data_IF_321216343614
#
_entry.id   IF_321216343614
#
_cell.length_a   1.000
_cell.length_b   1.000
_cell.length_c   1.000
_cell.angle_alpha   90.00
_cell.angle_beta   90.00
_cell.angle_gamma   90.00
#
_symmetry.space_group_name_H-M   'P 1'
#
loop_
_entity.id
_entity.type
_entity.pdbx_description
1 polymer ?
#
# COMPACT_ATOMS: atom_id res chain seq x y z
N UNK A 1 -47.90 -8.20 -26.17
CA UNK A 1 -46.75 -7.72 -25.60
C UNK A 1 -46.20 -6.66 -25.85
N UNK A 2 -46.83 -5.53 -24.97
CA UNK A 2 -45.50 -4.61 -24.49
C UNK A 2 -44.21 -4.64 -23.91
N UNK A 3 -42.92 -4.19 -24.87
CA UNK A 3 -41.81 -4.38 -24.36
C UNK A 3 -41.75 -3.44 -23.25
N UNK A 4 -41.46 -3.75 -22.08
CA UNK A 4 -41.23 -2.69 -20.97
C UNK A 4 -39.68 -2.30 -21.95
N UNK A 5 -39.31 -0.77 -22.10
CA UNK A 5 -38.68 -0.26 -22.21
C UNK A 5 -38.07 0.46 -20.92
N UNK A 6 -37.32 0.21 -20.01
CA UNK A 6 -36.47 0.12 -19.10
C UNK A 6 -35.92 1.56 -19.25
N UNK A 7 -36.53 3.05 -19.19
CA UNK A 7 -35.75 3.82 -19.22
C UNK A 7 -34.43 3.98 -18.16
N UNK A 8 -33.03 3.38 -18.85
CA UNK A 8 -31.91 3.50 -18.88
C UNK A 8 -32.07 5.39 -18.08
N UNK A 9 -32.32 5.93 -16.62
CA UNK A 9 -32.02 7.09 -16.37
C UNK A 9 -30.23 7.26 -16.35
N UNK A 10 -29.56 8.49 -16.72
CA UNK A 10 -28.28 8.70 -17.49
C UNK A 10 -27.78 8.54 -16.11
N UNK A 11 -26.17 8.80 -15.25
CA UNK A 11 -25.74 8.15 -13.67
C UNK A 11 -25.76 9.34 -13.28
N UNK A 12 -26.15 9.59 -12.02
CA UNK A 12 -26.25 10.93 -11.17
C UNK A 12 -24.75 11.49 -11.21
N UNK A 13 -24.10 12.74 -11.80
CA UNK A 13 -22.84 12.89 -11.57
C UNK A 13 -22.76 13.73 -10.02
N UNK A 14 -21.67 13.81 -9.30
CA UNK A 14 -21.41 14.28 -8.07
C UNK A 14 -20.51 15.04 -8.30
N UNK A 15 -20.29 16.18 -8.10
CA UNK A 15 -19.62 16.92 -7.77
C UNK A 15 -18.71 16.59 -6.54
N UNK A 16 -17.18 16.32 -6.23
CA UNK A 16 -17.09 15.96 -5.14
C UNK A 16 -15.33 16.60 -5.14
N UNK A 17 -14.82 16.99 -3.99
CA UNK A 17 -13.12 17.17 -3.86
C UNK A 17 -12.10 16.36 -3.91
N UNK A 18 -13.10 15.50 -3.32
CA UNK A 18 -12.07 13.54 -3.35
C UNK A 18 -11.91 13.40 -4.84
N UNK A 19 -13.46 13.14 -5.79
CA UNK A 19 -13.18 13.02 -6.89
C UNK A 19 -12.03 13.54 -7.69
N UNK A 20 -12.57 14.86 -7.61
CA UNK A 20 -11.01 15.71 -7.96
C UNK A 20 -9.96 15.62 -7.74
N UNK A 21 -9.45 15.03 -6.68
CA UNK A 21 -7.92 15.14 -6.53
C UNK A 21 -7.64 13.33 -6.71
N UNK A 22 -8.85 12.19 -6.87
CA UNK A 22 -8.56 11.16 -7.59
C UNK A 22 -8.46 11.09 -9.28
N UNK A 23 -8.82 12.45 -9.92
CA UNK A 23 -9.39 12.24 -11.06
C UNK A 23 -10.39 11.56 -11.99
N UNK A 24 -11.34 11.60 -11.42
CA UNK A 24 -12.89 10.91 -11.55
C UNK A 24 -12.99 11.97 -12.34
N UNK A 25 -13.45 11.68 -13.74
CA UNK A 25 -14.47 12.37 -14.80
C UNK A 25 -15.58 12.77 -15.00
N UNK A 26 -16.35 11.68 -14.52
CA UNK A 26 -17.74 11.42 -14.55
C UNK A 26 -18.05 10.55 -12.53
N UNK A 27 -17.68 11.19 -11.86
CA UNK A 27 -18.19 11.12 -10.54
C UNK A 27 -19.61 10.23 -9.93
N UNK A 28 -19.74 9.03 -10.07
CA UNK A 28 -21.32 8.78 -9.68
C UNK A 28 -20.73 8.56 -7.95
N UNK A 29 -22.62 8.72 -7.02
CA UNK A 29 -22.23 8.70 -5.76
C UNK A 29 -21.44 7.52 -5.14
N UNK A 30 -21.72 6.09 -5.75
CA UNK A 30 -20.69 5.42 -5.07
C UNK A 30 -19.51 5.54 -5.21
N UNK A 31 -18.68 6.01 -6.40
CA UNK A 31 -17.12 6.18 -6.77
C UNK A 31 -16.58 6.74 -5.63
N UNK A 32 -17.54 7.77 -4.88
CA UNK A 32 -17.09 9.30 -4.43
C UNK A 32 -17.31 8.52 -2.73
N UNK A 33 -17.96 7.50 -3.11
CA UNK A 33 -18.07 7.17 -1.49
C UNK A 33 -16.56 6.03 -0.85
N UNK A 34 -16.25 5.09 -2.22
CA UNK A 34 -15.13 4.28 -2.40
C UNK A 34 -13.91 5.06 -2.12
N UNK A 35 -13.96 6.23 -3.14
CA UNK A 35 -12.72 7.07 -3.25
C UNK A 35 -12.69 7.48 -1.17
N UNK A 36 -13.42 7.95 -1.02
CA UNK A 36 -13.61 8.48 0.85
C UNK A 36 -13.17 7.57 1.93
N UNK A 37 -13.55 6.61 1.05
CA UNK A 37 -12.95 5.46 2.38
C UNK A 37 -11.41 4.91 1.88
N UNK A 38 -11.20 4.83 0.53
CA UNK A 38 -9.65 4.54 0.62
C UNK A 38 -9.16 5.49 0.50
N UNK A 39 -9.13 7.06 0.74
CA UNK A 39 -8.19 7.90 1.21
C UNK A 39 -7.98 7.83 2.62
N UNK A 40 -8.96 7.07 3.57
CA UNK A 40 -8.33 6.97 4.45
C UNK A 40 -7.42 6.01 5.03
N UNK A 41 -8.28 4.82 4.64
CA UNK A 41 -7.55 3.27 4.90
C UNK A 41 -6.46 3.42 4.27
N UNK A 42 -6.08 3.31 3.23
CA UNK A 42 -4.66 3.39 2.68
C UNK A 42 -3.24 3.67 3.84
N UNK A 43 -3.63 5.41 3.96
CA UNK A 43 -2.61 5.74 4.50
C UNK A 43 -2.62 5.46 6.38
N UNK A 44 -4.20 5.20 6.64
CA UNK A 44 -4.02 3.99 7.89
C UNK A 44 -3.16 2.83 7.85
N UNK A 45 -3.33 1.85 6.84
CA UNK A 45 -2.69 0.91 6.71
C UNK A 45 -1.06 0.83 6.47
N UNK A 46 -0.62 1.71 5.48
CA UNK A 46 0.75 2.07 5.63
C UNK A 46 1.18 2.66 6.54
N UNK A 47 0.43 3.64 7.43
CA UNK A 47 1.01 3.73 8.58
C UNK A 47 1.68 2.61 9.82
N UNK A 48 0.39 2.01 10.29
CA UNK A 48 0.34 0.76 10.26
C UNK A 48 1.37 -0.23 10.45
N UNK A 49 1.33 -0.34 9.26
CA UNK A 49 2.69 -1.42 8.32
C UNK A 49 3.99 -1.03 8.32
N UNK A 50 4.27 0.45 8.49
CA UNK A 50 5.29 0.90 8.45
C UNK A 50 6.25 1.26 10.18
N UNK A 51 5.06 1.39 11.01
CA UNK A 51 5.58 1.18 12.25
C UNK A 51 5.60 -0.50 13.02
N UNK A 52 4.47 -1.18 12.09
CA UNK A 52 5.37 -2.27 12.61
C UNK A 52 6.45 -2.71 12.14
N UNK A 53 7.05 -2.57 10.74
CA UNK A 53 8.39 -3.07 9.99
C UNK A 53 9.40 -2.53 10.73
N UNK A 54 9.26 -1.23 11.43
CA UNK A 54 10.24 -0.13 12.24
C UNK A 54 10.54 -0.93 13.17
N UNK A 55 10.14 -1.15 14.23
CA UNK A 55 9.92 -2.20 15.68
C UNK A 55 10.31 -3.73 15.55
N UNK A 56 9.53 -4.17 14.40
CA UNK A 56 10.33 -5.60 13.80
C UNK A 56 11.90 -4.98 13.43
N UNK A 57 12.38 -4.37 12.95
CA UNK A 57 13.55 -4.10 12.67
C UNK A 57 14.70 -3.59 13.50
N UNK A 58 13.92 -3.21 14.57
CA UNK A 58 14.51 -2.88 15.74
C UNK A 58 15.15 -4.27 16.58
N UNK A 59 13.95 -4.88 16.73
CA UNK A 59 14.07 -6.13 17.46
C UNK A 59 14.95 -6.62 17.06
N UNK A 60 15.16 -7.07 15.84
CA UNK A 60 15.84 -7.60 14.83
C UNK A 60 17.02 -7.72 15.24
N UNK A 61 17.80 -6.31 14.90
CA UNK A 61 18.73 -5.78 15.34
C UNK A 61 19.21 -5.78 16.44
N UNK A 62 18.28 -5.08 17.73
CA UNK A 62 18.72 -5.90 19.01
C UNK A 62 18.64 -7.21 19.41
N UNK A 63 17.89 -8.38 18.48
CA UNK A 63 18.61 -9.66 18.98
C UNK A 63 19.79 -10.15 18.51
N UNK A 64 20.25 -9.71 16.95
CA UNK A 64 20.92 -10.67 16.53
C UNK A 64 22.53 -9.86 16.84
N UNK A 65 22.21 -8.28 17.51
CA UNK A 65 23.13 -7.65 17.80
C UNK A 65 23.89 -7.91 19.29
N UNK A 66 22.96 -8.47 19.99
CA UNK A 66 23.02 -9.28 21.34
C UNK A 66 22.77 -7.85 22.66
N UNK A 67 21.55 -7.39 22.15
CA UNK A 67 21.90 -6.20 22.95
C UNK A 67 22.07 -4.63 22.17
N UNK A 68 23.16 -4.86 21.36
CA UNK A 68 23.63 -3.39 20.94
C UNK A 68 23.15 -3.14 19.59
N UNK A 69 22.22 -2.68 19.36
CA UNK A 69 21.43 -1.89 17.90
C UNK A 69 22.32 -1.96 16.67
N UNK A 70 23.00 -0.99 17.17
CA UNK A 70 24.05 -0.47 15.43
C UNK A 70 24.46 -1.74 15.31
N UNK A 71 25.20 -2.13 16.39
CA UNK A 71 26.40 -3.75 15.99
C UNK A 71 25.36 -4.54 14.88
N UNK A 72 24.00 -4.92 16.08
CA UNK A 72 22.77 -5.54 15.06
C UNK A 72 22.50 -5.17 14.15
N UNK A 73 21.97 -3.60 13.44
CA UNK A 73 21.78 -2.78 12.38
C UNK A 73 22.73 -3.23 11.26
N UNK A 74 24.31 -3.44 11.44
CA UNK A 74 25.46 -3.40 10.46
C UNK A 74 25.07 -4.89 10.10
N UNK A 75 25.08 -6.03 10.64
CA UNK A 75 24.73 -7.13 10.52
C UNK A 75 23.73 -7.24 9.79
N UNK A 76 22.53 -6.61 9.86
CA UNK A 76 21.06 -7.08 8.88
C UNK A 76 21.67 -6.22 7.87
N UNK A 77 22.63 -5.29 7.51
CA UNK A 77 22.60 -4.31 6.53
C UNK A 77 23.75 -5.93 5.99
N UNK A 78 24.56 -6.27 6.58
CA UNK A 78 25.47 -6.67 5.73
C UNK A 78 24.22 -8.05 4.73
N UNK A 79 23.68 -9.33 5.80
CA UNK A 79 22.99 -9.95 5.42
C UNK A 79 22.19 -9.93 4.29
N UNK A 80 21.78 -8.22 3.87
CA UNK A 80 20.64 -7.91 2.71
C UNK A 80 21.46 -7.72 1.69
N UNK A 81 23.01 -7.47 2.04
CA UNK A 81 24.16 -7.43 0.63
C UNK A 81 23.72 -9.20 0.66
N UNK A 82 24.31 -9.99 1.12
CA UNK A 82 24.54 -11.31 0.58
C UNK A 82 22.92 -11.76 0.09
N UNK A 83 22.13 -11.66 0.77
CA UNK A 83 20.73 -12.02 -0.09
C UNK A 83 20.53 -11.43 -1.18
N UNK A 84 20.87 -9.97 -1.72
CA UNK A 84 20.93 -9.12 -2.86
C UNK A 84 21.64 -10.21 -3.97
N UNK A 85 22.60 -10.40 -3.62
CA UNK A 85 23.65 -11.11 -4.36
C UNK A 85 23.27 -12.48 -4.88
N UNK A 86 22.69 -13.18 -3.55
CA UNK A 86 22.00 -14.58 -3.82
C UNK A 86 21.02 -14.59 -4.95
N UNK A 87 19.81 -14.05 -4.64
CA UNK A 87 18.95 -13.48 -5.37
C UNK A 87 19.20 -13.45 -6.70
N UNK A 88 20.40 -12.41 -6.88
CA UNK A 88 20.70 -11.66 -8.29
C UNK A 88 21.10 -13.28 -8.85
N UNK A 89 22.37 -13.93 -8.36
CA UNK A 89 22.57 -15.14 -8.83
C UNK A 89 21.33 -16.23 -9.38
N UNK A 90 20.20 -16.17 -8.07
CA UNK A 90 19.61 -17.18 -8.59
C UNK A 90 18.24 -17.01 -9.78
N UNK A 91 18.26 -15.42 -9.45
CA UNK A 91 17.67 -15.08 -10.58
C UNK A 91 18.27 -14.91 -11.90
N UNK A 92 19.19 -14.59 -12.06
CA UNK A 92 20.08 -14.79 -13.41
C UNK A 92 21.22 -15.52 -13.02
N UNK A 93 21.02 -16.83 -13.55
CA UNK A 93 21.61 -17.85 -13.55
C UNK A 93 22.63 -17.30 -15.03
N UNK A 94 23.60 -17.30 -15.22
CA UNK A 94 24.93 -17.11 -15.77
C UNK A 94 25.23 -18.30 -16.38
#
# INVERSE_FOLDING_TARGET
MAVDCETETPPEVVSSRFARIFGLEDPTPDAVRYVKIISVLLPAFALSFQISTTFWMIHMAETLGGGDYFAGLTLVGFLVVIQMAVQTALDYPT
#
